data_IF_360040252176
#
_entry.id   IF_360040252176
#
_cell.length_a   1.000
_cell.length_b   1.000
_cell.length_c   1.000
_cell.angle_alpha   90.00
_cell.angle_beta   90.00
_cell.angle_gamma   90.00
#
_symmetry.space_group_name_H-M   'P 1'
#
loop_
_entity.id
_entity.type
_entity.pdbx_description
1 polymer ?
#
# COMPACT_ATOMS: atom_id res chain seq x y z
N UNK A 1 -25.10 11.35 -33.78
CA UNK A 1 -24.88 9.76 -32.96
C UNK A 1 -24.65 10.01 -31.76
N UNK A 2 -24.70 10.01 -30.87
CA UNK A 2 -23.43 10.10 -29.59
C UNK A 2 -23.44 8.80 -29.44
N UNK A 3 -22.19 8.27 -28.94
CA UNK A 3 -21.65 6.60 -28.32
C UNK A 3 -21.56 7.35 -26.40
N UNK A 4 -22.14 5.79 -25.70
CA UNK A 4 -22.27 6.02 -24.59
C UNK A 4 -20.96 5.99 -23.97
N UNK A 5 -20.51 7.12 -23.46
CA UNK A 5 -19.21 6.97 -22.47
C UNK A 5 -19.46 5.54 -21.01
N UNK A 6 -18.65 4.44 -21.20
CA UNK A 6 -18.40 3.40 -20.62
C UNK A 6 -18.19 3.51 -19.49
N UNK A 7 -19.41 3.62 -18.60
CA UNK A 7 -18.95 3.96 -16.77
C UNK A 7 -17.92 2.45 -16.88
N UNK A 8 -16.48 3.16 -16.45
CA UNK A 8 -15.73 2.77 -15.39
C UNK A 8 -16.26 1.95 -14.14
N UNK A 9 -16.79 0.54 -14.70
CA UNK A 9 -17.57 -0.34 -13.49
C UNK A 9 -16.31 -0.60 -12.54
N UNK A 10 -16.47 -0.12 -11.25
CA UNK A 10 -15.84 -0.25 -10.16
C UNK A 10 -15.80 -1.88 -9.55
N UNK A 11 -14.48 -2.20 -9.59
CA UNK A 11 -14.42 -3.66 -9.85
C UNK A 11 -14.86 -4.28 -8.24
N UNK A 12 -15.85 -4.38 -8.01
CA UNK A 12 -16.43 -5.24 -7.09
C UNK A 12 -15.74 -6.17 -5.99
N UNK A 13 -14.98 -7.20 -6.73
CA UNK A 13 -14.32 -7.99 -6.88
C UNK A 13 -12.97 -7.83 -6.06
N UNK A 14 -12.53 -6.58 -6.46
CA UNK A 14 -11.45 -6.14 -5.77
C UNK A 14 -11.38 -5.68 -4.11
N UNK A 15 -12.53 -4.93 -4.08
CA UNK A 15 -12.88 -4.40 -3.03
C UNK A 15 -13.42 -5.34 -2.05
N UNK A 16 -14.32 -6.52 -2.51
CA UNK A 16 -14.57 -8.00 -1.70
C UNK A 16 -13.63 -8.59 -1.27
N UNK A 17 -11.94 -8.97 -1.75
CA UNK A 17 -10.91 -9.13 -1.62
C UNK A 17 -10.24 -8.60 -0.45
N UNK A 18 -10.39 -7.18 -0.42
CA UNK A 18 -9.66 -6.37 0.67
C UNK A 18 -10.24 -6.28 1.55
N UNK A 19 -11.29 -6.33 1.26
CA UNK A 19 -12.19 -6.62 2.78
C UNK A 19 -12.23 -8.11 3.51
N UNK A 20 -11.91 -8.83 3.07
CA UNK A 20 -11.80 -10.31 3.32
C UNK A 20 -9.99 -10.29 4.07
N UNK A 21 -9.47 -9.74 3.51
CA UNK A 21 -7.94 -9.66 3.65
C UNK A 21 -7.46 -8.91 5.31
N UNK A 22 -8.32 -8.01 5.61
CA UNK A 22 -8.26 -6.84 6.95
C UNK A 22 -9.34 -7.51 7.79
N UNK A 23 -10.53 -8.30 7.38
CA UNK A 23 -10.78 -8.94 8.33
C UNK A 23 -9.75 -10.06 8.63
N UNK A 24 -9.19 -11.09 8.18
CA UNK A 24 -8.43 -11.80 8.34
C UNK A 24 -7.09 -11.21 9.54
N UNK A 25 -6.55 -10.23 9.07
CA UNK A 25 -5.61 -9.63 9.88
C UNK A 25 -6.38 -9.35 10.86
N UNK A 26 -7.44 -8.88 11.14
CA UNK A 26 -7.93 -8.69 12.38
C UNK A 26 -8.14 -9.79 13.54
N UNK A 27 -8.41 -10.59 12.63
CA UNK A 27 -8.45 -11.98 13.60
C UNK A 27 -6.85 -12.43 13.92
N UNK A 28 -6.29 -12.45 13.31
CA UNK A 28 -4.89 -12.70 13.54
C UNK A 28 -4.25 -12.36 14.65
N UNK A 29 -4.18 -11.01 14.51
CA UNK A 29 -4.06 -9.56 15.81
C UNK A 29 -4.95 -10.29 17.20
N UNK A 30 -6.32 -10.17 17.18
CA UNK A 30 -6.52 -10.57 18.09
C UNK A 30 -6.15 -11.89 19.15
N UNK A 31 -5.46 -12.76 18.11
CA UNK A 31 -5.16 -14.24 18.83
C UNK A 31 -3.72 -13.66 19.31
N UNK A 32 -3.09 -12.75 19.11
CA UNK A 32 -1.71 -12.25 19.65
C UNK A 32 -1.50 -11.70 21.57
N UNK A 33 -0.78 -12.50 22.42
CA UNK A 33 -0.36 -12.06 23.25
C UNK A 33 -0.18 -10.48 23.56
N UNK A 34 -0.32 -9.93 24.48
CA UNK A 34 -0.28 -8.13 24.61
C UNK A 34 1.34 -7.82 24.11
N UNK A 35 2.53 -8.73 24.57
CA UNK A 35 3.49 -8.35 24.55
C UNK A 35 4.04 -8.82 22.63
N UNK A 36 3.29 -9.86 21.62
CA UNK A 36 3.69 -9.76 20.50
C UNK A 36 2.85 -8.41 19.99
N UNK A 37 1.87 -8.27 20.60
CA UNK A 37 0.93 -6.63 19.77
C UNK A 37 2.01 -5.80 19.95
N UNK A 38 2.85 -5.38 20.43
CA UNK A 38 3.10 -4.19 21.08
C UNK A 38 4.85 -4.74 20.16
N UNK A 39 5.62 -5.79 19.93
CA UNK A 39 6.53 -6.01 18.51
C UNK A 39 6.01 -6.12 17.66
N UNK A 40 4.39 -6.02 17.22
CA UNK A 40 3.94 -5.57 15.95
C UNK A 40 3.65 -4.45 15.38
N UNK A 41 3.52 -3.66 16.96
CA UNK A 41 3.51 -1.70 16.49
C UNK A 41 5.17 -1.65 16.77
N UNK A 42 5.92 -1.78 17.33
CA UNK A 42 7.07 -1.64 16.47
C UNK A 42 7.19 -1.67 14.92
N UNK A 43 7.12 -3.17 14.70
CA UNK A 43 7.93 -3.85 13.40
C UNK A 43 6.58 -2.66 12.06
N UNK A 44 5.06 -2.32 12.51
CA UNK A 44 4.54 -1.52 11.62
C UNK A 44 4.96 0.23 11.63
N UNK A 45 5.33 0.54 12.63
CA UNK A 45 6.04 2.13 12.76
C UNK A 45 6.92 1.94 11.79
N UNK A 46 7.80 1.41 12.09
CA UNK A 46 9.16 0.85 11.05
C UNK A 46 9.10 1.11 9.94
N UNK A 47 8.27 0.11 9.04
CA UNK A 47 7.53 0.19 7.90
C UNK A 47 6.64 1.41 7.38
N UNK A 48 5.82 1.88 8.17
CA UNK A 48 5.62 3.60 8.04
C UNK A 48 6.21 3.96 8.03
N UNK A 49 7.19 4.17 8.36
CA UNK A 49 8.27 5.37 8.37
C UNK A 49 8.87 5.01 7.60
N UNK A 50 9.24 4.00 6.86
CA UNK A 50 9.69 3.49 5.38
C UNK A 50 8.94 3.82 3.79
N UNK A 51 7.95 3.74 4.31
CA UNK A 51 7.23 3.91 3.33
C UNK A 51 6.76 5.41 3.27
N UNK A 52 6.91 6.08 4.21
CA UNK A 52 6.59 7.59 4.20
C UNK A 52 7.83 8.13 3.31
N UNK A 53 8.91 7.93 3.71
CA UNK A 53 10.17 7.94 3.07
C UNK A 53 10.52 7.55 2.07
N UNK A 54 10.23 6.82 1.14
CA UNK A 54 9.48 6.11 0.04
C UNK A 54 9.24 7.17 -0.95
N UNK A 55 7.99 7.74 -0.29
CA UNK A 55 7.27 8.47 -1.32
C UNK A 55 7.78 9.65 -1.30
N UNK A 56 8.24 10.39 -0.26
CA UNK A 56 9.37 11.58 -0.05
C UNK A 56 10.14 11.94 -0.99
N UNK A 57 10.90 10.57 -1.26
CA UNK A 57 11.76 10.31 -1.55
C UNK A 57 11.36 10.91 -3.23
N UNK A 58 10.65 9.49 -3.63
CA UNK A 58 9.94 9.38 -5.16
C UNK A 58 9.41 10.66 -5.36
N UNK A 59 8.43 11.31 -4.71
CA UNK A 59 7.64 12.35 -4.80
C UNK A 59 8.65 13.98 -5.16
N UNK A 60 9.94 13.70 -4.71
CA UNK A 60 10.92 14.63 -4.91
C UNK A 60 11.77 14.57 -6.12
N UNK A 61 12.41 13.58 -6.44
CA UNK A 61 12.56 13.10 -7.75
C UNK A 61 11.55 13.01 -9.02
N UNK A 62 10.39 12.90 -8.98
CA UNK A 62 9.64 13.01 -9.72
C UNK A 62 9.48 14.61 -10.16
N UNK A 63 8.90 15.22 -9.52
CA UNK A 63 8.85 17.06 -9.22
C UNK A 63 10.04 17.81 -9.72
N UNK A 64 11.67 17.05 -8.98
CA UNK A 64 12.18 17.27 -9.85
C UNK A 64 12.67 17.20 -11.28
N UNK A 65 12.00 15.72 -12.08
CA UNK A 65 12.34 15.66 -13.41
C UNK A 65 10.98 16.15 -14.28
N UNK A 66 9.79 16.16 -13.92
CA UNK A 66 8.80 17.68 -14.10
C UNK A 66 9.42 19.19 -14.25
N UNK A 67 10.20 19.38 -13.45
CA UNK A 67 10.76 20.68 -14.05
C UNK A 67 11.78 20.68 -14.71
N UNK A 68 13.08 20.06 -15.02
CA UNK A 68 13.32 19.91 -16.09
C UNK A 68 13.09 19.57 -17.40
N UNK A 69 11.41 18.79 -17.71
CA UNK A 69 11.03 18.23 -18.84
C UNK A 69 9.41 18.40 -18.13
N UNK A 70 8.70 19.24 -18.44
CA UNK A 70 7.25 19.88 -17.74
C UNK A 70 6.39 18.53 -18.72
N UNK A 71 6.50 17.95 -20.49
CA UNK A 71 6.03 17.17 -20.69
C UNK A 71 6.34 15.39 -20.67
N UNK A 72 6.76 15.22 -19.10
CA UNK A 72 7.34 14.13 -18.50
C UNK A 72 6.07 13.88 -17.78
N UNK A 73 5.06 15.36 -17.15
CA UNK A 73 4.38 15.33 -16.13
C UNK A 73 3.13 14.13 -16.00
N UNK A 74 2.24 13.76 -16.78
CA UNK A 74 1.43 12.97 -16.80
C UNK A 74 2.18 11.55 -17.18
N UNK A 75 2.77 11.13 -17.59
CA UNK A 75 3.68 9.79 -17.78
C UNK A 75 4.59 9.17 -15.95
N UNK A 76 4.87 10.40 -15.80
CA UNK A 76 5.68 10.12 -14.28
C UNK A 76 4.54 10.21 -12.90
N UNK A 77 3.98 11.12 -13.18
CA UNK A 77 2.56 10.69 -11.85
C UNK A 77 1.70 9.28 -11.98
N UNK A 78 1.27 8.88 -13.64
CA UNK A 78 0.81 7.54 -13.62
C UNK A 78 2.02 6.55 -13.27
N UNK A 79 3.28 6.40 -13.49
CA UNK A 79 4.37 5.68 -12.91
C UNK A 79 4.69 6.02 -11.35
N UNK A 80 4.37 6.75 -11.13
CA UNK A 80 4.54 7.15 -9.59
C UNK A 80 3.33 6.42 -8.39
N UNK A 81 2.45 6.49 -8.88
CA UNK A 81 0.96 6.45 -8.33
C UNK A 81 0.91 4.28 -8.11
N UNK A 82 1.38 3.80 -9.30
CA UNK A 82 1.89 2.00 -9.55
C UNK A 82 2.94 1.85 -8.66
N UNK A 83 3.83 3.33 -8.50
CA UNK A 83 5.02 2.57 -7.78
C UNK A 83 5.03 2.68 -6.28
N UNK A 84 3.99 3.56 -5.92
CA UNK A 84 3.87 3.68 -4.48
C UNK A 84 2.32 2.57 -4.40
N UNK A 85 1.55 2.37 -4.86
CA UNK A 85 0.91 0.94 -4.79
C UNK A 85 2.04 -0.46 -4.49
N UNK A 86 2.55 -0.54 -5.31
CA UNK A 86 3.52 -2.02 -5.12
C UNK A 86 3.85 -1.44 -4.08
N UNK A 87 4.51 -0.69 -3.79
CA UNK A 87 5.26 -0.62 -2.32
C UNK A 87 4.71 -0.72 -1.37
N UNK A 88 3.04 0.01 -1.02
CA UNK A 88 1.97 -0.13 -0.43
C UNK A 88 1.97 -1.67 -0.02
N UNK A 89 1.86 -2.09 -1.36
CA UNK A 89 1.17 -3.79 -1.36
C UNK A 89 2.32 -4.52 -0.36
N UNK A 90 3.49 -4.10 -1.04
CA UNK A 90 4.51 -4.84 -0.34
C UNK A 90 4.51 -4.92 1.88
N UNK A 91 4.38 -3.75 1.45
CA UNK A 91 4.39 -3.32 3.20
C UNK A 91 3.15 -4.17 3.82
N UNK A 92 1.98 -4.01 3.33
CA UNK A 92 1.04 -5.14 3.31
C UNK A 92 1.57 -6.87 3.64
N UNK A 93 2.22 -6.98 2.77
CA UNK A 93 2.78 -8.31 2.56
C UNK A 93 3.41 -8.65 3.93
N UNK A 94 4.29 -7.73 3.95
CA UNK A 94 5.06 -7.69 4.68
C UNK A 94 4.36 -7.86 6.35
N UNK A 95 4.05 -7.11 6.99
CA UNK A 95 3.13 -7.04 7.75
C UNK A 95 1.96 -7.86 8.24
N UNK A 96 1.45 -8.69 6.94
CA UNK A 96 1.19 -9.93 7.37
C UNK A 96 1.72 -11.07 7.66
N UNK A 97 2.76 -11.75 7.53
CA UNK A 97 4.11 -12.37 7.00
C UNK A 97 4.79 -12.46 8.45
N UNK A 98 4.77 -10.77 9.10
CA UNK A 98 5.09 -10.86 10.35
C UNK A 98 4.21 -10.95 11.53
N UNK A 99 2.76 -11.03 11.23
CA UNK A 99 1.54 -11.87 12.21
C UNK A 99 2.01 -12.84 12.33
N UNK A 100 1.98 -14.09 11.19
CA UNK A 100 1.76 -15.26 10.81
C UNK A 100 3.00 -15.94 11.70
N UNK A 101 4.56 -14.85 11.48
CA UNK A 101 5.55 -15.44 12.64
C UNK A 101 5.27 -15.18 13.83
N UNK A 102 4.59 -14.26 14.48
CA UNK A 102 4.38 -14.04 15.65
C UNK A 102 3.69 -15.17 16.48
N UNK A 103 2.84 -15.97 15.35
CA UNK A 103 1.52 -16.75 15.65
C UNK A 103 2.04 -17.96 16.01
N UNK A 104 3.39 -18.33 15.37
CA UNK A 104 3.52 -19.78 14.80
C UNK A 104 4.81 -19.86 15.94
N UNK A 105 5.04 -19.26 16.89
CA UNK A 105 6.26 -18.99 17.93
C UNK A 105 5.71 -18.61 19.29
#
# INVERSE_FOLDING_TARGET
MIAPKKKEGFKLSSFTKQISAESEREKKVSQLSPEKVEQLNVKRKDLELAYKQDCETFGTVVKMLISKDPALEDRLLASLRESLKDIGSKFVTELDEYIDELLAN
#
